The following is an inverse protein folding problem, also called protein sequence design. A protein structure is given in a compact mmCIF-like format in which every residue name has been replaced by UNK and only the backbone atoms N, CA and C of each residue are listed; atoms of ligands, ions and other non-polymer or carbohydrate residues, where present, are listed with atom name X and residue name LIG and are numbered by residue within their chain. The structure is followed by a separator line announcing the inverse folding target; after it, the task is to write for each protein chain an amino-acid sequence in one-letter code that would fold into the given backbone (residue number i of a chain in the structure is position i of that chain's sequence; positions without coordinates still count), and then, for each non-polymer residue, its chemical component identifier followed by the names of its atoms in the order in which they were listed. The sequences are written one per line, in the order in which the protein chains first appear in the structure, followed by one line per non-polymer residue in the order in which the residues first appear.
data_IF_523351919368
#
_entry.id   IF_523351919368
#
_cell.length_a   1.000
_cell.length_b   1.000
_cell.length_c   1.000
_cell.angle_alpha   90.00
_cell.angle_beta   90.00
_cell.angle_gamma   90.00
#
_symmetry.space_group_name_H-M   'P 1'
#
loop_
_entity.id
_entity.type
_entity.pdbx_description
1 polymer ?
#
# COMPACT_ATOMS: atom_id res chain seq x y z
N UNK A 1 -45.49 -45.29 18.86
CA UNK A 1 -45.79 -43.64 18.48
C UNK A 1 -45.23 -42.45 19.11
N UNK A 2 -45.64 -42.27 20.07
CA UNK A 2 -44.90 -40.86 20.87
C UNK A 2 -43.94 -40.70 21.04
N UNK A 3 -43.05 -41.46 21.96
CA UNK A 3 -41.66 -41.12 22.32
C UNK A 3 -40.67 -40.57 20.98
N UNK A 4 -40.92 -41.64 19.70
CA UNK A 4 -39.83 -41.63 19.12
C UNK A 4 -40.20 -40.34 17.71
N UNK A 5 -41.61 -39.68 17.60
CA UNK A 5 -41.77 -38.90 17.16
C UNK A 5 -41.13 -37.66 17.68
N UNK A 6 -41.14 -37.66 18.86
CA UNK A 6 -40.50 -36.58 20.03
C UNK A 6 -39.23 -36.22 20.10
N UNK A 7 -38.24 -37.89 19.65
CA UNK A 7 -36.83 -37.79 19.56
C UNK A 7 -36.67 -37.33 18.28
N UNK A 8 -37.35 -37.33 17.31
CA UNK A 8 -36.90 -36.61 15.90
C UNK A 8 -37.38 -35.71 15.73
N UNK A 9 -38.33 -34.61 16.48
CA UNK A 9 -38.88 -33.58 16.08
C UNK A 9 -37.08 -32.85 17.21
N UNK A 10 -36.68 -33.32 18.10
CA UNK A 10 -35.78 -32.58 19.11
C UNK A 10 -33.88 -32.95 18.02
N UNK A 11 -34.28 -33.68 17.30
CA UNK A 11 -33.24 -34.09 16.44
C UNK A 11 -33.11 -33.22 15.47
N UNK A 12 -34.28 -33.04 14.93
CA UNK A 12 -34.51 -32.14 13.57
C UNK A 12 -34.36 -30.45 14.34
N UNK A 13 -34.61 -30.13 15.09
CA UNK A 13 -34.48 -28.91 15.91
C UNK A 13 -33.36 -28.49 15.94
N UNK A 14 -32.22 -29.86 16.61
CA UNK A 14 -31.14 -29.59 16.90
C UNK A 14 -29.87 -29.59 15.37
N UNK A 15 -30.03 -30.39 14.29
CA UNK A 15 -30.16 -29.77 12.94
C UNK A 15 -29.89 -28.53 12.29
N UNK A 16 -31.32 -28.04 12.46
CA UNK A 16 -31.99 -27.12 11.81
C UNK A 16 -30.82 -25.45 12.45
N UNK A 17 -30.60 -26.06 13.66
CA UNK A 17 -29.62 -24.74 14.32
C UNK A 17 -28.43 -25.03 14.34
N UNK A 18 -27.80 -26.40 13.91
CA UNK A 18 -26.49 -26.49 13.23
C UNK A 18 -26.11 -26.02 11.92
N UNK A 19 -27.37 -26.45 11.23
CA UNK A 19 -27.65 -25.67 9.93
C UNK A 19 -27.17 -24.18 9.45
N UNK A 20 -27.84 -23.75 10.26
CA UNK A 20 -27.65 -22.12 10.08
C UNK A 20 -26.51 -21.55 10.92
N UNK A 21 -26.43 -21.66 11.93
CA UNK A 21 -25.21 -21.32 12.52
C UNK A 21 -23.51 -21.76 11.49
N UNK A 22 -23.82 -23.30 10.90
CA UNK A 22 -22.66 -23.54 10.12
C UNK A 22 -22.63 -22.81 8.64
N UNK A 23 -23.58 -22.31 8.07
CA UNK A 23 -23.45 -22.02 6.79
C UNK A 23 -23.23 -20.58 7.43
N UNK A 24 -23.75 -20.05 8.10
CA UNK A 24 -23.36 -18.52 8.39
C UNK A 24 -21.83 -18.37 8.93
N UNK A 25 -21.30 -19.12 9.61
CA UNK A 25 -20.05 -19.06 9.47
C UNK A 25 -19.19 -19.03 8.36
N UNK A 26 -19.55 -19.98 7.58
CA UNK A 26 -18.48 -20.03 6.57
C UNK A 26 -18.77 -18.70 5.48
N UNK A 27 -19.84 -18.23 5.33
CA UNK A 27 -19.83 -17.11 4.49
C UNK A 27 -19.23 -15.92 5.45
N UNK A 28 -19.12 -16.02 6.49
CA UNK A 28 -18.84 -14.82 7.21
C UNK A 28 -17.12 -14.75 7.12
N UNK A 29 -16.19 -15.54 7.06
CA UNK A 29 -14.97 -16.49 6.91
C UNK A 29 -14.35 -15.53 5.61
N UNK A 30 -15.20 -16.08 4.38
CA UNK A 30 -15.23 -16.07 3.34
C UNK A 30 -15.49 -14.65 2.89
N UNK A 31 -15.91 -13.77 3.27
CA UNK A 31 -16.04 -12.63 3.32
C UNK A 31 -15.24 -11.51 3.96
N UNK A 32 -14.55 -12.05 4.88
CA UNK A 32 -13.53 -11.60 6.32
C UNK A 32 -12.21 -11.18 4.74
N UNK A 33 -12.02 -12.58 4.80
CA UNK A 33 -10.48 -12.88 3.50
C UNK A 33 -11.18 -12.28 2.32
N UNK A 34 -11.83 -12.33 1.45
CA UNK A 34 -11.77 -11.31 0.38
C UNK A 34 -11.80 -9.99 0.31
N UNK A 35 -12.11 -9.49 2.01
CA UNK A 35 -12.09 -8.12 1.73
C UNK A 35 -10.90 -7.62 2.88
N UNK A 36 -10.10 -8.78 3.06
CA UNK A 36 -8.58 -8.81 3.85
C UNK A 36 -7.55 -8.36 2.52
N UNK A 37 -7.97 -9.35 1.91
CA UNK A 37 -6.73 -9.30 0.44
C UNK A 37 -7.41 -8.47 -0.84
N UNK A 38 -8.35 -7.64 -0.36
CA UNK A 38 -8.68 -6.61 -1.55
C UNK A 38 -8.10 -5.65 -0.94
N UNK A 39 -8.16 -5.03 0.72
CA UNK A 39 -7.33 -3.86 1.25
C UNK A 39 -5.93 -4.12 1.24
N UNK A 40 -5.23 -5.46 0.87
CA UNK A 40 -3.93 -5.63 0.93
C UNK A 40 -3.54 -4.90 -0.77
N UNK A 41 -4.65 -5.77 -2.20
CA UNK A 41 -4.31 -4.93 -2.98
C UNK A 41 -4.58 -3.70 -3.02
N UNK A 42 -5.20 -2.92 -2.60
CA UNK A 42 -5.43 -1.74 -2.72
C UNK A 42 -3.55 -0.78 -1.81
N UNK A 43 -3.73 -1.03 -1.01
CA UNK A 43 -2.41 -0.32 0.10
C UNK A 43 -1.79 -0.83 -0.78
N UNK A 44 -1.13 -1.78 -1.56
CA UNK A 44 0.10 -2.44 -2.17
C UNK A 44 -0.08 -1.20 -3.52
N UNK A 45 -1.07 -0.78 -4.31
CA UNK A 45 -1.34 -0.42 -5.28
C UNK A 45 -0.76 1.02 -5.20
N UNK A 46 -1.53 1.92 -3.77
CA UNK A 46 -1.45 3.29 -3.46
C UNK A 46 0.20 3.25 -2.72
N UNK A 47 0.79 2.62 -2.34
CA UNK A 47 2.03 2.48 -2.00
C UNK A 47 3.39 2.39 -3.18
N UNK A 48 2.52 1.65 -3.92
CA UNK A 48 3.49 1.53 -5.41
C UNK A 48 3.63 2.99 -6.20
N UNK A 49 2.49 3.36 -6.26
CA UNK A 49 2.23 4.89 -6.77
C UNK A 49 2.89 5.83 -6.18
N UNK A 50 2.77 6.18 -5.00
CA UNK A 50 4.03 6.87 -4.61
C UNK A 50 5.01 6.71 -4.26
N UNK A 51 5.82 5.56 -4.09
CA UNK A 51 7.33 5.13 -4.58
C UNK A 51 7.77 5.57 -6.05
N UNK A 52 6.82 5.20 -6.88
CA UNK A 52 7.13 5.70 -8.61
C UNK A 52 6.93 7.03 -8.55
N UNK A 53 5.86 8.24 -7.98
CA UNK A 53 6.16 9.14 -8.20
C UNK A 53 7.43 10.00 -7.40
N UNK A 54 7.54 9.43 -6.24
CA UNK A 54 9.00 9.80 -5.62
C UNK A 54 10.30 9.50 -6.16
N UNK A 55 10.29 8.31 -6.78
CA UNK A 55 11.17 8.02 -7.68
C UNK A 55 11.56 8.59 -8.82
N UNK A 56 10.57 9.65 -9.68
CA UNK A 56 10.31 10.08 -10.40
C UNK A 56 11.06 11.60 -10.14
N UNK A 57 10.47 12.29 -9.26
CA UNK A 57 10.81 13.16 -8.40
C UNK A 57 12.23 13.29 -8.46
N UNK A 58 12.92 12.53 -7.53
CA UNK A 58 13.94 12.69 -7.14
C UNK A 58 15.16 12.21 -8.09
N UNK A 59 14.97 11.79 -9.49
CA UNK A 59 15.14 11.33 -10.48
C UNK A 59 15.18 12.63 -11.37
N UNK A 60 14.20 13.99 -11.40
CA UNK A 60 14.31 14.65 -12.05
C UNK A 60 15.07 15.64 -11.61
N UNK A 61 15.28 16.11 -9.88
CA UNK A 61 15.88 16.58 -8.85
C UNK A 61 17.46 16.47 -9.47
N UNK A 62 17.98 15.55 -9.12
CA UNK A 62 19.06 14.90 -9.53
C UNK A 62 19.49 15.27 -10.73
N UNK A 63 18.99 14.99 -11.96
CA UNK A 63 19.29 15.83 -13.19
C UNK A 63 19.05 17.16 -13.47
N UNK A 64 18.52 17.99 -12.25
CA UNK A 64 18.54 19.28 -12.45
C UNK A 64 19.81 19.99 -11.96
N UNK A 65 19.91 19.24 -11.22
CA UNK A 65 21.07 19.48 -9.83
C UNK A 65 22.42 19.31 -11.18
N UNK A 66 22.70 18.56 -11.97
CA UNK A 66 23.80 17.66 -12.40
C UNK A 66 23.97 19.01 -13.46
N UNK A 67 22.68 18.71 -14.37
CA UNK A 67 22.44 20.04 -15.64
C UNK A 67 23.07 21.43 -14.81
N UNK A 68 22.61 21.71 -14.01
CA UNK A 68 23.11 23.00 -13.36
C UNK A 68 24.55 23.41 -13.49
N UNK A 69 25.34 22.17 -12.57
CA UNK A 69 26.67 21.84 -12.75
C UNK A 69 27.49 21.77 -13.79
N UNK A 70 26.91 20.78 -14.81
CA UNK A 70 27.60 20.88 -16.33
C UNK A 70 27.32 21.80 -16.74
N UNK A 71 26.19 22.81 -16.88
CA UNK A 71 26.06 23.76 -17.84
C UNK A 71 26.55 25.59 -16.83
N UNK A 72 27.42 25.06 -15.83
CA UNK A 72 28.17 26.10 -14.97
C UNK A 72 29.43 26.15 -15.95
N UNK A 73 29.97 27.52 -16.55
CA UNK A 73 30.80 27.46 -17.09
C UNK A 73 31.98 27.72 -16.80
N UNK A 74 33.41 27.35 -16.98
CA UNK A 74 34.55 27.31 -16.13
C UNK A 74 34.86 28.66 -15.78
N UNK A 75 34.36 29.80 -16.94
CA UNK A 75 34.78 30.95 -16.77
C UNK A 75 34.13 31.64 -15.80
N UNK A 76 33.11 31.27 -15.20
CA UNK A 76 32.06 31.92 -14.53
C UNK A 76 32.64 31.41 -12.98
N UNK A 77 33.00 30.23 -13.32
CA UNK A 77 33.72 29.88 -11.73
C UNK A 77 34.95 30.18 -11.00
N UNK A 78 36.20 30.29 -12.45
CA UNK A 78 36.99 31.09 -12.47
C UNK A 78 37.04 32.73 -12.04
N UNK A 79 35.67 33.30 -12.69
CA UNK A 79 35.13 34.75 -12.24
C UNK A 79 35.23 35.10 -10.52
N UNK A 80 34.39 34.19 -10.06
CA UNK A 80 33.77 34.32 -8.99
C UNK A 80 35.06 33.90 -8.08
N UNK A 81 35.82 32.85 -7.90
CA UNK A 81 37.18 32.70 -7.50
C UNK A 81 38.12 34.08 -7.75
N UNK A 82 38.18 34.49 -8.84
CA UNK A 82 39.10 35.51 -9.07
C UNK A 82 38.60 36.35 -8.29
N UNK A 83 37.24 37.44 -8.45
CA UNK A 83 36.96 38.29 -7.87
C UNK A 83 36.76 38.35 -6.12
N UNK A 84 36.44 36.94 -5.87
CA UNK A 84 36.30 36.97 -4.19
C UNK A 84 37.45 36.52 -3.32
N UNK A 85 38.61 35.87 -3.80
CA UNK A 85 40.25 35.44 -3.94
C UNK A 85 40.80 36.77 -3.63
N UNK A 86 40.71 38.10 -4.02
CA UNK A 86 41.26 39.24 -3.65
C UNK A 86 41.50 38.90 -2.24
N UNK A 87 42.95 39.33 -1.87
CA UNK A 87 43.67 39.38 -0.70
C UNK A 87 43.19 40.87 -0.32
N UNK A 88 42.95 40.79 0.22
CA UNK A 88 42.03 41.97 1.23
C UNK A 88 43.56 42.73 1.90
N UNK A 89 44.42 43.67 1.20
CA UNK A 89 45.54 44.38 1.85
C UNK A 89 44.97 45.20 3.22
#
# INVERSE_FOLDING_TARGET
MGLEMIIGLVVAALAAIAGAFGLGKSRGTSIAETKADQQRTEELATATEAVAERRVETTKGARDVQQTVNHLPDDDVDRELREKFTRKT
#
